data_IF_016221132600
#
_entry.id   IF_016221132600
#
_cell.length_a   1.000
_cell.length_b   1.000
_cell.length_c   1.000
_cell.angle_alpha   90.00
_cell.angle_beta   90.00
_cell.angle_gamma   90.00
#
_symmetry.space_group_name_H-M   'P 1'
#
loop_
_entity.id
_entity.type
_entity.pdbx_description
1 polymer ?
#
# COMPACT_ATOMS: atom_id res chain seq x y z
N UNK A 1 16.89 -1.68 5.92
CA UNK A 1 16.07 -1.10 6.82
C UNK A 1 14.39 -3.00 7.14
N UNK A 2 14.05 -2.99 8.07
CA UNK A 2 12.90 -4.87 8.28
C UNK A 2 12.07 -4.28 8.40
N UNK A 3 10.69 -5.14 8.67
CA UNK A 3 9.68 -4.20 9.31
C UNK A 3 9.47 -5.38 10.70
N UNK A 4 9.56 -4.91 11.83
CA UNK A 4 9.73 -5.36 12.89
C UNK A 4 8.52 -6.40 13.18
N UNK A 5 6.76 -5.75 12.60
CA UNK A 5 5.86 -6.21 13.43
C UNK A 5 5.12 -6.02 11.95
N UNK A 6 3.50 -6.72 11.98
CA UNK A 6 2.69 -7.29 10.85
C UNK A 6 1.32 -6.75 11.44
N UNK A 7 0.59 -5.61 11.06
CA UNK A 7 -0.67 -4.97 11.41
C UNK A 7 -2.00 -5.76 11.04
N UNK A 8 -3.06 -5.57 11.47
CA UNK A 8 -3.86 -5.99 10.73
C UNK A 8 -4.56 -5.75 9.72
N UNK A 9 -4.38 -4.54 8.99
CA UNK A 9 -4.31 -3.22 7.76
C UNK A 9 -2.79 -2.60 7.89
N UNK A 10 -2.32 -3.11 6.49
CA UNK A 10 -1.16 -1.95 5.76
C UNK A 10 -1.86 -1.10 5.32
N UNK A 11 -0.91 0.34 5.08
CA UNK A 11 -1.17 1.38 4.72
C UNK A 11 -0.18 1.53 4.54
N UNK A 12 0.35 1.99 2.77
CA UNK A 12 1.60 1.74 1.58
C UNK A 12 1.21 3.31 1.35
N UNK A 13 2.31 4.15 1.99
CA UNK A 13 2.06 5.86 0.99
C UNK A 13 2.92 5.81 0.21
N UNK A 14 3.14 6.09 -1.16
CA UNK A 14 3.41 6.67 -2.74
C UNK A 14 3.94 7.55 -2.20
N UNK A 15 5.02 8.22 -1.82
CA UNK A 15 5.76 9.68 -2.29
C UNK A 15 5.57 10.12 -3.08
N UNK A 16 4.76 10.62 -3.85
CA UNK A 16 4.24 11.14 -5.53
C UNK A 16 4.66 12.51 -5.32
N UNK A 17 4.85 13.39 -4.50
CA UNK A 17 5.17 14.30 -4.57
C UNK A 17 6.47 15.18 -4.21
N UNK A 18 6.89 16.39 -4.83
CA UNK A 18 8.44 16.70 -4.41
C UNK A 18 8.06 17.85 -3.34
N UNK A 19 9.06 17.75 -2.66
CA UNK A 19 8.96 19.26 -1.29
C UNK A 19 8.98 20.68 -1.99
N UNK A 20 10.02 20.57 -2.97
CA UNK A 20 10.46 21.53 -3.91
C UNK A 20 9.76 22.24 -4.40
N UNK A 21 8.36 21.38 -5.15
CA UNK A 21 7.44 22.39 -6.09
C UNK A 21 7.55 21.77 -7.97
N UNK A 22 8.66 20.51 -7.40
CA UNK A 22 8.85 19.47 -8.79
C UNK A 22 7.64 19.08 -8.95
N UNK A 23 6.56 19.45 -8.59
CA UNK A 23 5.25 18.83 -8.86
C UNK A 23 4.92 17.49 -8.29
N UNK A 24 3.80 16.28 -8.92
CA UNK A 24 3.90 14.94 -9.23
C UNK A 24 4.40 13.95 -9.83
N UNK A 25 4.47 12.99 -9.31
CA UNK A 25 5.34 12.05 -9.65
C UNK A 25 4.57 11.02 -10.77
N UNK A 26 4.58 11.41 -12.18
CA UNK A 26 3.54 10.37 -12.78
C UNK A 26 3.83 9.25 -13.52
N UNK A 27 5.35 8.63 -13.03
CA UNK A 27 5.29 7.00 -13.47
C UNK A 27 3.89 6.52 -12.73
N UNK A 28 3.86 5.37 -13.98
CA UNK A 28 3.19 4.51 -13.83
C UNK A 28 3.62 3.07 -12.41
N UNK A 29 3.21 3.08 -11.57
CA UNK A 29 3.45 2.10 -10.96
C UNK A 29 2.05 0.79 -10.37
N UNK A 30 2.58 -0.02 -11.25
CA UNK A 30 1.81 -1.54 -11.31
C UNK A 30 1.72 -1.99 -9.87
N UNK A 31 0.65 -2.48 -9.31
CA UNK A 31 0.45 -3.52 -7.91
C UNK A 31 -0.02 -4.57 -8.37
N UNK A 32 0.47 -5.79 -7.46
CA UNK A 32 -0.38 -6.68 -7.45
C UNK A 32 -1.83 -6.58 -6.32
N UNK A 33 -2.79 -7.92 -6.43
CA UNK A 33 -3.79 -7.82 -5.54
C UNK A 33 -3.32 -8.33 -4.25
N UNK A 34 -2.37 -9.45 -4.10
CA UNK A 34 -1.29 -9.98 -3.29
C UNK A 34 -0.24 -9.45 -2.63
N UNK A 35 0.18 -9.15 -1.52
CA UNK A 35 1.12 -8.78 -1.45
C UNK A 35 1.97 -9.75 -0.19
N UNK A 36 3.12 -10.18 -0.51
CA UNK A 36 4.31 -11.01 0.20
C UNK A 36 5.04 -10.47 1.11
N UNK A 37 4.80 -10.17 2.59
CA UNK A 37 5.80 -9.59 2.77
C UNK A 37 7.23 -10.62 3.52
N UNK A 38 7.55 -11.55 3.10
CA UNK A 38 8.59 -12.55 3.58
C UNK A 38 9.81 -11.82 3.16
N UNK A 39 10.40 -11.42 2.40
CA UNK A 39 11.41 -10.75 1.84
C UNK A 39 11.82 -9.20 3.18
N UNK A 40 10.84 -8.09 3.12
CA UNK A 40 11.08 -7.22 4.02
C UNK A 40 11.26 -7.49 5.65
N UNK A 41 10.85 -8.76 6.18
CA UNK A 41 10.68 -8.70 7.33
C UNK A 41 11.24 -9.05 8.02
N UNK A 42 12.17 -8.71 9.35
CA UNK A 42 12.64 -8.97 10.35
C UNK A 42 12.87 -10.78 10.55
N UNK A 43 14.31 -11.30 10.49
CA UNK A 43 14.29 -12.37 11.24
C UNK A 43 13.09 -13.05 12.53
N UNK A 44 13.15 -12.14 13.36
CA UNK A 44 12.71 -12.28 14.58
C UNK A 44 11.14 -12.28 14.41
N UNK A 45 10.70 -11.54 13.34
CA UNK A 45 9.08 -11.12 12.92
C UNK A 45 8.59 -12.57 12.27
N UNK A 46 9.63 -13.12 11.35
CA UNK A 46 9.56 -14.13 10.76
C UNK A 46 8.91 -15.50 11.48
N UNK A 47 10.01 -15.26 12.88
CA UNK A 47 9.98 -16.66 12.98
C UNK A 47 8.54 -16.38 14.42
N UNK A 48 7.84 -15.52 14.35
CA UNK A 48 6.90 -15.34 15.16
C UNK A 48 5.22 -14.91 14.96
N UNK A 49 5.34 -15.08 13.34
CA UNK A 49 3.83 -15.04 12.85
C UNK A 49 3.77 -15.91 12.08
N UNK A 50 2.04 -16.26 11.69
CA UNK A 50 1.77 -16.84 10.75
C UNK A 50 2.38 -16.48 9.12
N UNK A 51 1.98 -17.81 8.24
CA UNK A 51 2.30 -17.55 6.89
C UNK A 51 1.05 -16.53 6.36
N UNK A 52 -0.25 -16.80 7.04
CA UNK A 52 -1.12 -15.87 6.64
C UNK A 52 -0.98 -14.26 6.82
N UNK A 53 -0.22 -14.14 8.15
CA UNK A 53 -0.11 -12.91 8.79
C UNK A 53 0.85 -11.87 7.34
N UNK A 54 1.75 -13.02 6.72
CA UNK A 54 2.50 -12.55 5.95
C UNK A 54 2.18 -11.81 4.88
N UNK A 55 0.77 -12.31 4.18
CA UNK A 55 0.35 -12.31 3.05
C UNK A 55 -0.97 -10.88 3.32
N UNK A 56 -0.79 -9.80 2.29
CA UNK A 56 -2.04 -8.80 2.63
C UNK A 56 -2.95 -8.62 1.33
N UNK A 57 -4.22 -9.12 1.42
CA UNK A 57 -4.72 -8.59 0.38
C UNK A 57 -5.67 -7.28 -0.19
N UNK A 58 -4.78 -6.61 -1.20
CA UNK A 58 -5.25 -5.31 -1.71
C UNK A 58 -7.11 -5.26 -1.75
N UNK A 59 -7.40 -4.22 -0.73
CA UNK A 59 -8.81 -4.35 -0.57
C UNK A 59 -8.97 -2.78 -1.32
N UNK A 60 -8.55 -1.81 -0.99
CA UNK A 60 -9.03 -0.61 -1.52
C UNK A 60 -6.83 0.02 -2.05
N UNK A 61 -7.78 1.33 -2.77
CA UNK A 61 -6.85 2.24 -3.56
C UNK A 61 -7.22 3.73 -3.63
N UNK A 62 -6.18 4.33 -2.90
CA UNK A 62 -6.51 6.36 -3.22
C UNK A 62 -5.64 6.66 -4.23
N UNK A 63 -6.38 7.23 -5.34
CA UNK A 63 -6.20 7.83 -6.81
C UNK A 63 -6.22 9.18 -6.18
N UNK A 64 -4.80 10.14 -6.47
CA UNK A 64 -4.69 11.93 -6.87
C UNK A 64 -5.05 11.57 -8.23
N UNK A 65 -6.07 12.65 -9.08
CA UNK A 65 -5.53 13.19 -10.25
C UNK A 65 -5.56 14.34 -10.20
N UNK A 66 -4.23 14.76 -10.62
CA UNK A 66 -3.77 16.63 -10.66
C UNK A 66 -2.58 16.50 -10.45
N UNK A 67 -1.66 17.61 -10.80
CA UNK A 67 -0.66 18.07 -11.26
C UNK A 67 0.34 18.09 -9.56
N UNK A 68 -0.20 19.16 -8.92
CA UNK A 68 -0.10 19.21 -7.67
C UNK A 68 -0.54 19.07 -6.49
N UNK A 69 0.18 19.05 -5.00
CA UNK A 69 -0.40 18.54 -4.19
C UNK A 69 -1.93 19.42 -3.36
N UNK A 70 -2.03 21.09 -3.92
CA UNK A 70 -2.94 21.90 -3.91
C UNK A 70 -4.34 21.66 -4.28
N UNK A 71 -4.19 20.86 -5.57
CA UNK A 71 -5.01 21.00 -6.09
C UNK A 71 -5.41 19.81 -6.88
N UNK A 72 -6.56 19.38 -7.15
CA UNK A 72 -6.57 17.85 -8.17
C UNK A 72 -8.02 17.04 -7.19
N UNK A 73 -8.03 15.75 -7.66
CA UNK A 73 -9.22 15.35 -7.20
C UNK A 73 -8.92 13.54 -6.51
N UNK A 74 -9.18 13.45 -5.48
CA UNK A 74 -9.32 12.28 -4.94
C UNK A 74 -10.12 10.99 -5.45
N UNK A 75 -10.08 9.88 -5.61
CA UNK A 75 -10.72 8.61 -5.89
C UNK A 75 -10.60 8.00 -4.95
N UNK A 76 -11.04 7.06 -4.63
CA UNK A 76 -10.82 5.67 -3.74
C UNK A 76 -11.48 4.69 -4.60
N UNK A 77 -11.07 3.12 -5.53
CA UNK A 77 -11.10 2.32 -5.18
C UNK A 77 -11.33 1.12 -4.02
N UNK A 78 -12.67 0.86 -3.99
CA UNK A 78 -12.80 0.17 -2.92
C UNK A 78 -13.37 -1.68 -3.04
N UNK A 79 -12.75 -3.02 -2.92
CA UNK A 79 -12.72 -3.89 -2.84
C UNK A 79 -14.06 -4.69 -1.99
N UNK A 80 -15.38 -4.90 -2.31
CA UNK A 80 -16.28 -5.26 -1.84
C UNK A 80 -15.98 -6.78 -0.71
N UNK A 81 -15.98 -6.85 0.16
CA UNK A 81 -16.56 -8.08 0.87
C UNK A 81 -16.95 -9.05 -0.10
N UNK A 82 -16.51 -10.22 -0.71
CA UNK A 82 -17.76 -11.44 -0.75
C UNK A 82 -18.30 -11.47 0.29
N UNK A 83 -19.63 -10.88 0.50
CA UNK A 83 -20.90 -12.14 0.95
C UNK A 83 -21.03 -13.39 -0.08
N UNK A 84 -20.65 -14.26 0.81
CA UNK A 84 -21.51 -15.80 -0.38
C UNK A 84 -22.39 -15.82 0.48
N UNK A 85 -23.77 -14.85 -0.74
CA UNK A 85 -25.05 -14.95 -0.48
C UNK A 85 -25.70 -15.93 -2.10
#
# INVERSE_FOLDING_TARGET
MEIGSTPPVLLISLKRFKSNGDGKLHSEIEYEELLHLDEWLSKNCLNNISDKQKIYQLFAVVIHTGNNMSNGHYMCYVKNQCTDD
#
